data_IF_177401063069
#
_entry.id   IF_177401063069
#
_cell.length_a   1.000
_cell.length_b   1.000
_cell.length_c   1.000
_cell.angle_alpha   90.00
_cell.angle_beta   90.00
_cell.angle_gamma   90.00
#
_symmetry.space_group_name_H-M   'P 1'
#
loop_
_entity.id
_entity.type
_entity.pdbx_description
1 polymer ?
#
# COMPACT_ATOMS: atom_id res chain seq x y z
N UNK A 1 13.25 3.94 -24.89
CA UNK A 1 13.74 3.07 -23.99
C UNK A 1 13.14 4.15 -22.79
N UNK A 2 13.13 5.39 -22.33
CA UNK A 2 12.28 6.36 -21.35
C UNK A 2 11.50 5.88 -21.00
N UNK A 3 10.46 6.02 -21.85
CA UNK A 3 8.91 5.22 -21.72
C UNK A 3 8.76 4.52 -21.01
N UNK A 4 9.69 3.19 -21.68
CA UNK A 4 9.20 2.04 -20.82
C UNK A 4 10.44 1.76 -19.94
N UNK A 5 10.97 2.22 -19.32
CA UNK A 5 11.91 2.59 -18.22
C UNK A 5 10.62 3.34 -17.18
N UNK A 6 10.04 3.90 -17.40
CA UNK A 6 9.03 5.03 -16.41
C UNK A 6 7.96 3.99 -16.23
N UNK A 7 7.42 3.31 -16.98
CA UNK A 7 6.30 2.10 -16.84
C UNK A 7 6.49 0.87 -15.70
N UNK A 8 8.17 0.58 -15.70
CA UNK A 8 8.97 -0.51 -15.30
C UNK A 8 8.97 -0.05 -13.92
N UNK A 9 9.43 1.10 -13.75
CA UNK A 9 9.69 2.02 -12.52
C UNK A 9 8.29 1.82 -11.47
N UNK A 10 7.37 2.38 -12.35
CA UNK A 10 5.86 2.53 -11.50
C UNK A 10 5.48 1.41 -11.24
N UNK A 11 5.48 -0.06 -11.99
CA UNK A 11 5.22 -1.42 -11.56
C UNK A 11 5.83 -1.97 -10.10
N UNK A 12 7.48 -1.98 -10.75
CA UNK A 12 8.15 -1.97 -9.27
C UNK A 12 7.57 -1.01 -7.79
N UNK A 13 7.31 -0.30 -8.04
CA UNK A 13 6.94 0.33 -6.86
C UNK A 13 5.36 0.35 -6.59
N UNK A 14 4.48 -0.45 -7.21
CA UNK A 14 3.20 -0.78 -6.63
C UNK A 14 3.54 -1.68 -6.28
N UNK A 15 4.06 -2.49 -7.17
CA UNK A 15 4.32 -3.98 -6.21
C UNK A 15 5.13 -3.83 -4.82
N UNK A 16 6.15 -3.23 -5.04
CA UNK A 16 6.92 -2.85 -3.57
C UNK A 16 5.65 -1.83 -2.30
N UNK A 17 5.02 -1.61 -2.86
CA UNK A 17 3.91 -0.88 -1.45
C UNK A 17 3.00 -2.04 -1.42
N UNK A 18 2.62 -2.82 -2.34
CA UNK A 18 1.61 -4.20 -2.09
C UNK A 18 2.23 -5.10 -1.05
N UNK A 19 3.79 -5.46 -1.31
CA UNK A 19 4.41 -6.07 -0.41
C UNK A 19 4.73 -5.20 1.38
N UNK A 20 4.81 -4.02 1.16
CA UNK A 20 4.87 -3.52 2.50
C UNK A 20 3.20 -3.55 3.13
N UNK A 21 1.90 -3.45 2.65
CA UNK A 21 1.23 -3.85 3.29
C UNK A 21 1.12 -5.08 3.72
N UNK A 22 1.24 -5.77 2.75
CA UNK A 22 1.05 -7.46 3.47
C UNK A 22 2.30 -7.55 4.94
N UNK A 23 3.57 -6.91 4.46
CA UNK A 23 4.79 -7.36 5.84
C UNK A 23 3.99 -6.58 7.08
N UNK A 24 3.78 -5.43 6.88
CA UNK A 24 2.59 -5.05 7.73
C UNK A 24 1.79 -5.66 8.51
N UNK A 25 0.72 -6.40 7.75
CA UNK A 25 -0.68 -6.86 8.50
C UNK A 25 0.27 -8.47 9.17
N UNK A 26 1.31 -9.29 8.38
CA UNK A 26 1.65 -10.34 8.84
C UNK A 26 2.84 -10.07 10.31
N UNK A 27 3.52 -8.99 10.49
CA UNK A 27 3.97 -8.45 11.44
C UNK A 27 3.06 -8.30 12.54
N UNK A 28 1.75 -7.33 12.47
CA UNK A 28 0.66 -6.86 12.98
C UNK A 28 0.49 -7.88 14.15
N UNK A 29 0.19 -9.58 13.01
CA UNK A 29 -0.77 -10.70 13.46
C UNK A 29 0.57 -10.96 14.46
N UNK A 30 1.63 -11.01 14.07
CA UNK A 30 3.03 -11.65 14.70
C UNK A 30 3.18 -10.90 16.55
N UNK A 31 2.62 -10.45 16.56
CA UNK A 31 3.13 -9.23 17.65
C UNK A 31 1.42 -9.31 18.43
N UNK A 32 0.63 -9.34 17.96
CA UNK A 32 -0.50 -9.14 19.12
C UNK A 32 -0.80 -10.58 20.02
N UNK A 33 -1.86 -10.07 20.83
CA UNK A 33 -2.07 -11.18 21.70
C UNK A 33 -1.93 -12.95 21.68
N UNK A 34 -2.57 -13.03 20.66
CA UNK A 34 -2.19 -14.08 20.21
C UNK A 34 -0.80 -15.01 18.85
N UNK A 35 -0.18 -13.81 19.15
CA UNK A 35 1.26 -13.80 18.07
C UNK A 35 2.01 -14.63 18.77
N UNK A 36 3.09 -15.07 18.16
CA UNK A 36 4.01 -15.59 17.96
C UNK A 36 5.26 -15.29 19.32
N UNK A 37 5.44 -13.38 18.74
CA UNK A 37 6.04 -12.85 19.09
C UNK A 37 5.46 -11.62 19.54
N UNK A 38 4.85 -11.29 21.29
CA UNK A 38 4.08 -11.13 21.41
C UNK A 38 4.59 -10.01 21.95
N UNK A 39 4.31 -8.77 21.75
CA UNK A 39 4.74 -7.41 22.40
C UNK A 39 4.59 -6.16 22.09
N UNK A 40 3.45 -5.69 22.79
CA UNK A 40 2.34 -4.86 22.81
C UNK A 40 2.93 -3.28 22.60
N UNK A 41 3.98 -2.74 22.65
CA UNK A 41 4.62 -1.78 22.00
C UNK A 41 4.88 -1.46 20.66
N UNK A 42 5.20 -2.75 20.49
CA UNK A 42 5.61 -2.78 18.93
C UNK A 42 4.49 -2.92 17.98
N UNK A 43 3.61 -3.74 18.85
CA UNK A 43 2.17 -3.50 18.19
C UNK A 43 1.49 -2.99 17.58
N UNK A 44 1.38 -1.72 18.65
CA UNK A 44 0.77 -0.51 18.43
C UNK A 44 1.78 0.29 17.45
N UNK A 45 2.99 0.17 17.43
CA UNK A 45 3.37 0.79 16.67
C UNK A 45 4.00 0.16 15.17
N UNK A 46 3.39 -1.23 14.88
CA UNK A 46 2.95 -1.72 13.52
C UNK A 46 1.48 -1.07 13.44
N UNK A 47 0.17 -0.91 14.01
CA UNK A 47 -0.72 -0.65 13.90
C UNK A 47 -0.38 0.64 13.60
N UNK A 48 0.10 1.85 13.65
CA UNK A 48 0.34 3.44 13.31
C UNK A 48 1.46 3.30 11.96
N UNK A 49 2.57 2.40 11.53
CA UNK A 49 3.27 2.21 10.61
C UNK A 49 1.76 1.70 9.60
N UNK A 50 1.19 1.04 10.07
CA UNK A 50 0.10 0.47 8.95
C UNK A 50 -0.98 1.85 8.22
N UNK A 51 -1.28 2.30 9.41
CA UNK A 51 -2.43 3.78 9.05
C UNK A 51 -1.44 4.70 8.20
N UNK A 52 0.13 4.93 8.54
CA UNK A 52 0.71 5.75 7.78
C UNK A 52 1.13 5.40 6.46
N UNK A 53 1.13 4.04 6.03
CA UNK A 53 1.17 3.28 5.05
C UNK A 53 0.35 3.70 4.00
N UNK A 54 -0.81 3.30 4.24
CA UNK A 54 -2.42 3.86 3.55
C UNK A 54 -2.10 5.26 3.54
N UNK A 55 -2.32 6.19 4.31
CA UNK A 55 -2.31 7.24 4.04
C UNK A 55 -1.36 7.88 3.16
N UNK A 56 0.01 7.50 2.88
CA UNK A 56 1.28 7.94 1.88
C UNK A 56 0.92 7.32 0.70
N UNK A 57 0.32 6.09 0.66
CA UNK A 57 0.03 5.15 -0.66
C UNK A 57 -1.10 6.26 -1.61
N UNK A 58 -1.83 6.25 -0.51
CA UNK A 58 -3.02 7.47 -1.19
C UNK A 58 -2.34 8.82 -1.68
N UNK A 59 -1.87 9.27 -0.68
CA UNK A 59 -1.21 10.59 -1.29
C UNK A 59 -0.11 10.39 -2.81
N UNK A 60 0.13 9.26 -2.48
CA UNK A 60 1.12 8.63 -3.63
C UNK A 60 0.62 9.04 -5.01
N UNK A 61 -0.63 7.55 -4.81
CA UNK A 61 -1.53 7.96 -6.15
C UNK A 61 -2.36 9.22 -6.46
N UNK A 62 -2.40 9.69 -5.74
CA UNK A 62 -2.91 11.29 -6.08
C UNK A 62 -1.92 12.15 -6.51
N UNK A 63 -0.79 11.75 -6.31
CA UNK A 63 0.35 12.63 -7.35
C UNK A 63 0.52 11.95 -8.25
N UNK A 64 0.51 11.03 -8.63
CA UNK A 64 0.20 10.22 -9.82
C UNK A 64 -0.83 10.47 -10.71
N UNK A 65 -1.96 10.64 -10.17
CA UNK A 65 -3.14 10.61 -11.14
C UNK A 65 -2.67 13.02 -11.22
N UNK A 66 -2.95 13.75 -10.40
CA UNK A 66 -2.43 15.01 -11.06
C UNK A 66 -0.41 14.73 -12.00
N UNK A 67 0.15 14.13 -11.90
CA UNK A 67 1.12 14.02 -12.69
C UNK A 67 0.77 13.62 -14.36
N UNK A 68 0.01 12.49 -14.64
CA UNK A 68 -0.98 12.07 -15.40
C UNK A 68 -1.85 13.17 -16.47
N UNK A 69 -2.93 13.87 -15.15
CA UNK A 69 -3.44 14.75 -16.18
C UNK A 69 -2.46 15.85 -16.46
N UNK A 70 -1.43 16.17 -16.02
CA UNK A 70 -0.65 17.65 -16.55
C UNK A 70 -0.09 17.08 -17.47
N UNK A 71 0.17 16.19 -17.81
CA UNK A 71 0.92 15.92 -18.82
C UNK A 71 -0.09 14.89 -20.54
N UNK A 72 -1.27 15.22 -20.20
CA UNK A 72 -2.30 15.15 -21.16
C UNK A 72 -2.57 13.81 -21.00
N UNK A 73 -2.14 12.72 -20.30
CA UNK A 73 -2.48 11.49 -19.90
C UNK A 73 -3.23 11.26 -18.71
N UNK A 74 -4.74 11.88 -18.60
CA UNK A 74 -5.33 11.85 -17.05
C UNK A 74 -6.05 10.24 -16.73
N UNK A 75 -6.58 10.34 -18.20
CA UNK A 75 -7.18 8.69 -18.31
C UNK A 75 -6.25 7.57 -17.27
N UNK A 76 -4.89 7.59 -18.41
CA UNK A 76 -4.03 6.57 -17.67
C UNK A 76 -2.95 6.98 -16.52
N UNK A 77 -2.98 8.11 -16.00
CA UNK A 77 -2.97 8.48 -14.35
C UNK A 77 -4.07 8.07 -13.40
N UNK A 78 -5.43 8.39 -13.54
CA UNK A 78 -6.54 8.20 -12.76
C UNK A 78 -6.32 6.21 -12.69
N UNK A 79 -6.55 5.66 -13.80
CA UNK A 79 -6.74 4.10 -14.00
C UNK A 79 -5.15 3.29 -12.64
N UNK A 80 -3.88 3.91 -13.18
CA UNK A 80 -2.83 3.85 -12.17
C UNK A 80 -3.40 3.76 -10.89
N UNK A 81 -3.65 5.22 -10.63
CA UNK A 81 -3.83 5.68 -9.17
C UNK A 81 -4.73 4.61 -8.61
N UNK A 82 -5.97 4.36 -9.39
CA UNK A 82 -6.79 3.59 -8.99
C UNK A 82 -6.30 2.28 -8.77
N UNK A 83 -5.50 1.96 -8.94
CA UNK A 83 -4.98 0.50 -9.40
C UNK A 83 -4.32 0.78 -7.81
N UNK A 84 -3.01 1.54 -7.77
CA UNK A 84 -1.97 1.62 -6.83
C UNK A 84 -3.04 1.71 -5.01
N UNK A 85 -3.86 2.24 -5.28
CA UNK A 85 -4.82 2.27 -4.19
C UNK A 85 -5.64 0.93 -3.64
N UNK A 86 -6.24 0.32 -4.63
CA UNK A 86 -6.76 -1.03 -4.36
C UNK A 86 -6.25 -1.88 -3.86
N UNK A 87 -4.28 -2.06 -4.72
CA UNK A 87 -3.54 -3.17 -4.00
C UNK A 87 -3.11 -2.84 -2.72
N UNK A 88 -2.80 -1.22 -2.20
CA UNK A 88 -2.58 -0.95 -1.19
C UNK A 88 -3.79 -1.50 0.06
N UNK A 89 -4.65 -1.16 -0.41
CA UNK A 89 -6.00 -1.80 0.37
C UNK A 89 -6.25 -2.77 0.79
N UNK A 90 -5.52 -4.45 -0.52
CA UNK A 90 -5.74 -5.66 -0.75
C UNK A 90 -5.33 -6.42 1.07
N UNK A 91 -3.87 -6.19 1.20
CA UNK A 91 -3.59 -6.80 2.75
C UNK A 91 -4.30 -6.34 3.90
N UNK A 92 -5.10 -5.40 3.87
CA UNK A 92 -5.49 -4.56 5.10
C UNK A 92 -7.37 -5.29 5.07
N UNK A 93 -7.93 -5.16 3.93
CA UNK A 93 -9.21 -5.54 3.48
C UNK A 93 -9.25 -7.26 4.32
N UNK A 94 -8.22 -7.74 3.20
CA UNK A 94 -7.80 -9.48 3.00
C UNK A 94 -7.31 -9.53 5.43
N UNK A 95 -6.62 -9.13 5.73
CA UNK A 95 -7.12 -8.85 7.47
C UNK A 95 -8.34 -8.70 7.54
N UNK A 96 -9.01 -7.68 7.92
CA UNK A 96 -10.32 -7.36 8.18
C UNK A 96 -11.35 -8.30 8.36
N UNK A 97 -11.12 -9.00 6.90
CA UNK A 97 -12.22 -9.88 6.66
C UNK A 97 -11.77 -11.19 7.59
N UNK A 98 -10.88 -11.76 7.46
CA UNK A 98 -10.00 -13.07 7.99
C UNK A 98 -10.15 -13.02 10.01
N UNK A 99 -9.89 -11.86 10.08
CA UNK A 99 -9.28 -11.70 11.26
C UNK A 99 -10.37 -11.10 12.34
N UNK A 100 -11.17 -10.03 11.63
CA UNK A 100 -12.02 -9.38 12.14
C UNK A 100 -13.80 -10.14 12.39
N UNK A 101 -13.91 -9.85 11.20
CA UNK A 101 -15.12 -10.77 10.69
C UNK A 101 -15.78 -11.87 11.16
#
# INVERSE_FOLDING_TARGET
MKKFLAIAAHVISGLGNDLLGWVVIISFELTGSEGKFQDDVFHWIIFACGLIHIAVSVLYSLLVWKKGTANGHALSGKILAVYDIIMTLVPYMYWFVVCVL
#
